data_IF_968011640103
#
_entry.id   IF_968011640103
#
_cell.length_a   1.000
_cell.length_b   1.000
_cell.length_c   1.000
_cell.angle_alpha   90.00
_cell.angle_beta   90.00
_cell.angle_gamma   90.00
#
_symmetry.space_group_name_H-M   'P 1'
#
loop_
_entity.id
_entity.type
_entity.pdbx_description
1 polymer ?
#
# COMPACT_ATOMS: atom_id res chain seq x y z
N UNK A 1 11.07 2.42 -1.74
CA UNK A 1 12.39 2.04 -1.92
C UNK A 1 13.14 1.81 -1.03
N UNK A 2 13.98 3.04 -0.63
CA UNK A 2 15.11 3.17 0.63
C UNK A 2 15.23 2.42 1.51
N UNK A 3 13.75 2.30 2.08
CA UNK A 3 13.37 1.81 3.39
C UNK A 3 12.87 -0.05 3.43
N UNK A 4 12.63 -0.28 2.27
CA UNK A 4 12.91 -1.81 1.55
C UNK A 4 14.12 -2.31 1.86
N UNK A 5 15.20 -1.93 0.64
CA UNK A 5 16.45 -2.03 0.62
C UNK A 5 16.87 -0.91 1.56
N UNK A 6 17.83 -1.54 2.71
CA UNK A 6 18.16 -0.34 3.53
C UNK A 6 19.56 0.53 2.84
N UNK A 7 19.14 1.25 2.04
CA UNK A 7 20.13 2.61 1.76
C UNK A 7 19.92 3.19 3.14
N UNK A 8 19.51 3.49 4.17
CA UNK A 8 19.01 4.82 4.94
C UNK A 8 18.88 3.80 6.39
N UNK A 9 19.59 3.54 7.38
CA UNK A 9 19.01 2.96 8.77
C UNK A 9 17.63 3.09 8.73
N UNK A 10 17.13 1.33 8.80
CA UNK A 10 15.43 1.62 9.48
C UNK A 10 14.76 2.21 10.35
N UNK A 11 15.78 2.64 11.68
CA UNK A 11 14.92 3.15 12.64
C UNK A 11 15.94 4.56 12.78
N UNK A 12 16.36 5.12 11.98
CA UNK A 12 17.05 6.73 11.95
C UNK A 12 15.56 7.54 11.76
N UNK A 13 16.02 8.93 12.35
CA UNK A 13 15.03 9.87 12.32
C UNK A 13 14.34 10.03 11.31
N UNK A 14 14.97 9.97 9.87
CA UNK A 14 14.77 9.92 8.39
C UNK A 14 13.88 9.37 8.20
N UNK A 15 14.15 8.10 8.65
CA UNK A 15 13.53 6.65 8.48
C UNK A 15 12.22 6.94 8.84
N UNK A 16 11.40 7.15 10.14
CA UNK A 16 10.47 7.26 10.92
C UNK A 16 10.04 8.29 10.23
N UNK A 17 10.55 9.41 9.94
CA UNK A 17 9.82 10.81 8.98
C UNK A 17 9.01 10.27 8.35
N UNK A 18 9.88 9.49 7.29
CA UNK A 18 9.35 8.92 5.80
C UNK A 18 8.05 8.12 5.81
N UNK A 19 8.39 7.23 6.65
CA UNK A 19 7.33 5.80 6.89
C UNK A 19 6.01 6.87 7.67
N UNK A 20 5.87 7.76 8.77
CA UNK A 20 5.27 8.38 9.12
C UNK A 20 4.17 9.15 7.67
N UNK A 21 5.02 9.62 6.82
CA UNK A 21 4.45 10.52 5.66
C UNK A 21 3.90 9.66 5.00
N UNK A 22 4.34 8.22 4.62
CA UNK A 22 3.81 7.60 3.68
C UNK A 22 2.18 7.08 4.66
N UNK A 23 2.83 6.36 5.86
CA UNK A 23 1.47 5.95 6.68
C UNK A 23 -0.04 7.17 6.20
N UNK A 24 0.46 8.00 6.57
CA UNK A 24 -0.78 9.34 6.71
C UNK A 24 -1.13 10.00 5.57
N UNK A 25 -0.39 9.91 4.48
CA UNK A 25 -0.42 10.61 3.41
C UNK A 25 -0.74 9.56 2.56
N UNK A 26 -0.16 8.32 2.04
CA UNK A 26 -0.56 7.73 1.31
C UNK A 26 -1.36 6.56 0.97
N UNK A 27 -0.85 5.79 2.01
CA UNK A 27 -1.80 4.04 2.99
C UNK A 27 -3.11 4.37 3.37
N UNK A 28 -3.97 3.31 1.97
CA UNK A 28 -5.63 3.41 2.67
C UNK A 28 -6.04 2.05 2.37
N UNK A 29 -7.10 1.66 2.32
CA UNK A 29 -7.88 0.06 2.70
C UNK A 29 -6.59 -0.80 1.95
N UNK A 30 -6.94 -0.24 0.71
CA UNK A 30 -6.22 -1.10 -1.10
C UNK A 30 -5.42 -1.15 -1.08
N UNK A 31 -4.33 -0.10 -0.85
CA UNK A 31 -3.11 -0.27 -1.38
C UNK A 31 -2.20 1.46 -0.73
N UNK A 32 -1.36 2.40 -1.69
CA UNK A 32 -0.76 3.40 -1.73
C UNK A 32 -1.27 3.78 -2.86
N UNK A 33 -1.68 5.02 -2.18
CA UNK A 33 -1.33 6.42 -3.30
C UNK A 33 -0.07 6.34 -4.20
N UNK A 34 -0.22 6.88 -5.37
CA UNK A 34 1.34 7.59 -6.08
C UNK A 34 1.39 8.69 -6.02
N UNK A 35 0.00 9.55 -5.33
CA UNK A 35 0.66 10.93 -5.39
C UNK A 35 -0.29 11.35 -4.06
N UNK A 36 0.24 12.46 -3.04
CA UNK A 36 -0.42 12.35 -2.15
C UNK A 36 -1.61 13.57 -1.77
N UNK A 37 -2.72 13.23 -1.50
CA UNK A 37 -4.34 14.90 -1.94
C UNK A 37 -3.40 15.58 -1.48
N UNK A 38 -3.73 16.86 -2.31
CA UNK A 38 -3.46 18.43 -1.98
C UNK A 38 -2.03 18.65 -3.09
N UNK A 39 -1.58 17.74 -3.64
CA UNK A 39 -0.60 17.70 -4.22
C UNK A 39 -0.98 18.11 -5.71
N UNK A 40 0.19 19.19 -6.30
CA UNK A 40 -0.02 19.64 -8.22
C UNK A 40 -0.46 18.34 -9.02
N UNK A 41 -1.61 18.28 -9.64
CA UNK A 41 -2.23 16.83 -10.69
C UNK A 41 -2.53 15.74 -10.08
N UNK A 42 -2.95 15.83 -8.51
CA UNK A 42 -3.60 14.90 -7.95
C UNK A 42 -4.38 14.60 -8.15
N UNK A 43 -5.22 13.27 -8.93
CA UNK A 43 -6.06 12.65 -9.31
C UNK A 43 -6.23 11.30 -8.37
N UNK A 44 -8.19 11.50 -7.93
CA UNK A 44 -8.70 10.79 -6.97
C UNK A 44 -9.36 9.41 -7.50
N UNK A 45 -9.68 9.77 -8.99
CA UNK A 45 -10.41 8.89 -10.08
C UNK A 45 -9.99 8.03 -11.23
N UNK A 46 -9.72 6.62 -11.56
CA UNK A 46 -8.92 6.49 -12.58
C UNK A 46 -10.12 6.72 -13.66
N UNK A 47 -10.54 7.12 -14.62
CA UNK A 47 -11.65 7.49 -15.62
C UNK A 47 -11.52 8.30 -16.66
N UNK A 48 -12.58 8.08 -18.02
CA UNK A 48 -11.86 9.31 -19.08
C UNK A 48 -11.39 8.23 -20.24
N UNK A 49 -11.31 8.96 -21.34
CA UNK A 49 -10.74 8.79 -22.35
C UNK A 49 -9.42 8.12 -22.41
N UNK A 50 -8.51 7.61 -23.24
CA UNK A 50 -7.25 7.29 -22.87
C UNK A 50 -6.31 8.15 -22.40
N UNK A 51 -6.16 9.35 -22.71
CA UNK A 51 -4.99 10.37 -22.47
C UNK A 51 -5.22 10.93 -20.66
N UNK A 52 -7.08 11.23 -20.50
CA UNK A 52 -6.75 11.60 -18.93
C UNK A 52 -6.55 10.29 -17.97
N UNK A 53 -6.61 8.73 -18.45
CA UNK A 53 -6.71 7.70 -17.82
C UNK A 53 -4.84 7.59 -17.50
N UNK A 54 -4.23 7.76 -18.63
CA UNK A 54 -2.77 7.48 -18.70
C UNK A 54 -1.58 8.86 -18.40
N UNK A 55 -2.61 9.85 -18.09
CA UNK A 55 -2.12 10.94 -17.28
C UNK A 55 -2.10 10.57 -15.50
N UNK A 56 -3.65 10.42 -15.39
CA UNK A 56 -3.95 10.31 -13.89
C UNK A 56 -3.18 8.94 -13.36
N UNK A 57 -2.73 7.64 -13.99
CA UNK A 57 -2.37 6.41 -13.86
C UNK A 57 -1.18 6.43 -12.58
N UNK A 58 -0.19 7.64 -12.60
CA UNK A 58 0.47 7.70 -11.33
C UNK A 58 0.33 8.79 -10.80
N UNK A 59 -0.50 9.48 -10.47
CA UNK A 59 -1.17 11.08 -10.39
C UNK A 59 -1.81 11.05 -8.79
N UNK A 60 -1.95 10.06 -7.98
CA UNK A 60 -2.76 9.97 -6.99
C UNK A 60 -3.55 7.77 -6.91
N UNK A 61 -3.71 7.18 -7.86
CA UNK A 61 -4.41 6.42 -8.04
C UNK A 61 -3.43 5.22 -6.82
N UNK A 62 -4.60 4.53 -6.54
CA UNK A 62 -3.96 3.69 -5.60
C UNK A 62 -3.41 2.36 -6.09
N UNK A 63 -2.35 1.61 -6.01
CA UNK A 63 -1.97 0.29 -6.18
C UNK A 63 -1.44 -0.47 -4.79
N UNK A 64 -2.41 -1.81 -5.15
CA UNK A 64 -1.71 -2.72 -4.12
C UNK A 64 -0.85 -3.45 -3.95
N UNK A 65 0.32 -3.36 -4.85
CA UNK A 65 1.42 -4.22 -4.84
C UNK A 65 2.45 -3.44 -3.92
N UNK A 66 1.79 -2.06 -3.89
CA UNK A 66 2.94 -1.20 -3.08
C UNK A 66 2.56 -1.44 -1.79
N UNK A 67 1.87 -2.01 -0.77
CA UNK A 67 1.89 -2.27 0.43
C UNK A 67 2.67 -3.39 0.37
N UNK A 68 3.52 -4.26 -0.30
CA UNK A 68 4.73 -4.85 -0.26
C UNK A 68 6.19 -4.23 0.30
N UNK A 69 5.98 -2.92 -0.42
CA UNK A 69 7.36 -2.64 -0.09
C UNK A 69 7.05 -1.70 1.46
N UNK A 70 6.17 -1.16 1.91
CA UNK A 70 5.50 -0.79 3.03
C UNK A 70 5.74 -1.63 3.94
N UNK A 71 4.83 -2.89 3.89
CA UNK A 71 5.22 -4.33 4.81
C UNK A 71 6.90 -4.60 4.62
N UNK A 72 7.77 -4.29 3.49
CA UNK A 72 8.72 -4.73 3.96
C UNK A 72 9.90 -3.64 4.87
N UNK A 73 9.02 -2.68 4.81
CA UNK A 73 10.06 -1.24 5.64
C UNK A 73 9.25 -1.64 6.92
N UNK A 74 8.26 -1.94 7.50
CA UNK A 74 7.93 -2.28 8.76
C UNK A 74 9.09 -3.11 9.31
N UNK A 75 9.00 -4.59 8.63
CA UNK A 75 9.67 -5.58 8.84
C UNK A 75 11.09 -5.41 9.35
N UNK A 76 11.93 -4.42 8.38
CA UNK A 76 12.93 -3.93 8.51
C UNK A 76 13.66 -3.17 10.44
N UNK A 77 11.86 -1.87 10.30
CA UNK A 77 11.77 -0.98 11.64
C UNK A 77 12.37 -2.55 13.26
N UNK A 78 11.18 -3.50 12.59
CA UNK A 78 11.37 -4.64 13.60
C UNK A 78 12.59 -5.39 13.68
N UNK A 79 12.94 -5.87 12.57
CA UNK A 79 14.04 -6.25 12.99
C UNK A 79 15.42 -5.28 13.40
N UNK A 80 15.25 -4.13 13.34
CA UNK A 80 16.15 -3.17 14.04
C UNK A 80 15.91 -2.44 15.25
N UNK A 81 15.02 -3.25 15.91
CA UNK A 81 13.93 -2.29 17.17
C UNK A 81 15.24 -2.25 18.18
N UNK A 82 15.67 -1.25 18.86
CA UNK A 82 16.57 -1.06 19.87
C UNK A 82 16.06 -0.90 21.12
N UNK A 83 15.02 -1.41 21.54
CA UNK A 83 14.50 -1.90 22.90
C UNK A 83 13.06 -2.68 22.75
N UNK A 84 12.37 -3.41 23.90
CA UNK A 84 11.31 -4.07 23.82
C UNK A 84 9.97 -3.16 23.67
N UNK A 85 10.10 -2.17 24.01
CA UNK A 85 9.03 -0.97 23.91
C UNK A 85 8.71 -0.67 22.02
N UNK A 86 10.21 -0.66 21.95
CA UNK A 86 10.10 -0.33 20.06
C UNK A 86 9.36 -1.37 19.40
N UNK A 87 10.44 -2.47 19.87
CA UNK A 87 9.76 -3.91 19.33
C UNK A 87 8.27 -4.67 19.01
N UNK A 88 7.53 -4.12 20.42
CA UNK A 88 6.63 -4.04 20.46
C UNK A 88 5.31 -3.27 19.94
N UNK A 89 5.91 -1.77 19.32
CA UNK A 89 5.24 -1.09 18.94
C UNK A 89 5.25 -1.57 17.28
N UNK A 90 6.44 -1.69 16.85
CA UNK A 90 6.62 -2.25 15.52
C UNK A 90 5.81 -3.62 15.19
N UNK A 91 5.39 -4.28 16.01
CA UNK A 91 5.20 -5.63 16.11
C UNK A 91 3.54 -5.46 16.26
N UNK A 92 3.43 -4.66 16.65
CA UNK A 92 1.72 -3.58 17.33
C UNK A 92 1.24 -2.98 15.41
N UNK A 93 2.16 -2.45 15.24
CA UNK A 93 2.23 -1.70 13.54
C UNK A 93 1.61 -2.77 12.60
N UNK A 94 2.66 -3.63 12.54
CA UNK A 94 2.59 -4.41 11.50
C UNK A 94 1.81 -5.40 11.39
N UNK A 95 1.09 -6.34 12.40
CA UNK A 95 0.18 -7.15 12.76
C UNK A 95 -1.21 -6.33 12.33
N UNK A 96 -1.35 -4.76 12.54
CA UNK A 96 -2.54 -3.86 11.91
C UNK A 96 -2.55 -3.66 10.49
N UNK A 97 -1.64 -3.77 9.93
CA UNK A 97 -1.14 -4.23 8.53
C UNK A 97 -1.86 -4.99 8.21
N UNK A 98 -1.39 -6.30 8.57
CA UNK A 98 -2.10 -7.68 8.33
C UNK A 98 -3.17 -7.82 8.55
N UNK A 99 -3.68 -7.86 9.29
CA UNK A 99 -5.22 -7.83 9.76
C UNK A 99 -6.10 -7.28 9.03
N UNK A 100 -5.55 -5.84 8.32
CA UNK A 100 -6.55 -4.65 7.61
C UNK A 100 -6.50 -5.15 6.26
N UNK A 101 -4.93 -5.37 5.80
CA UNK A 101 -5.21 -6.03 4.75
C UNK A 101 -6.04 -7.78 4.16
N UNK A 102 -6.10 -8.28 4.94
CA UNK A 102 -6.50 -9.76 5.16
C UNK A 102 -8.03 -8.88 5.16
N UNK A 103 -8.51 -8.71 5.76
CA UNK A 103 -9.90 -8.48 6.04
C UNK A 103 -10.29 -7.27 5.22
N UNK A 104 -9.60 -6.60 4.17
CA UNK A 104 -9.90 -5.81 2.97
C UNK A 104 -9.99 -6.81 1.59
N UNK A 105 -8.53 -7.85 1.66
CA UNK A 105 -8.73 -8.58 0.07
C UNK A 105 -9.48 -10.00 0.37
N UNK A 106 -9.72 -9.98 1.75
CA UNK A 106 -10.61 -11.40 1.76
C UNK A 106 -12.34 -11.19 1.28
N UNK A 107 -12.59 -9.86 1.55
CA UNK A 107 -14.11 -9.48 0.97
C UNK A 107 -13.83 -9.24 -0.35
N UNK A 108 -12.98 -8.56 -0.85
CA UNK A 108 -12.34 -8.01 -2.07
C UNK A 108 -12.49 -8.72 -3.56
N UNK A 109 -11.75 -10.18 -3.11
CA UNK A 109 -11.46 -11.63 -3.82
C UNK A 109 -13.06 -11.85 -4.10
N UNK A 110 -13.77 -11.67 -3.09
CA UNK A 110 -15.47 -12.39 -3.46
C UNK A 110 -16.27 -11.47 -4.10
N UNK A 111 -16.50 -10.13 -4.11
CA UNK A 111 -17.34 -9.32 -4.36
C UNK A 111 -17.33 -8.26 -5.33
N UNK A 112 -16.03 -7.61 -6.11
CA UNK A 112 -16.14 -7.14 -6.83
C UNK A 112 -14.92 -7.43 -7.85
N UNK A 113 -14.35 -6.37 -8.99
CA UNK A 113 -13.52 -6.84 -10.18
C UNK A 113 -13.60 -8.67 -10.24
N UNK A 114 -12.78 -8.75 -10.76
CA UNK A 114 -12.63 -10.50 -10.62
C UNK A 114 -12.98 -11.55 -9.79
N UNK A 115 -13.63 -12.06 -10.08
CA UNK A 115 -13.68 -13.02 -8.72
C UNK A 115 -12.76 -14.13 -8.81
N UNK A 116 -11.98 -13.99 -7.44
CA UNK A 116 -10.74 -14.77 -6.82
C UNK A 116 -9.23 -14.09 -7.32
N UNK A 117 -9.38 -13.13 -7.82
CA UNK A 117 -8.16 -11.86 -8.08
C UNK A 117 -8.29 -10.51 -7.35
N UNK A 118 -7.12 -10.17 -7.80
CA UNK A 118 -7.34 -8.54 -6.97
C UNK A 118 -6.49 -7.86 -8.20
N UNK A 119 -7.44 -6.78 -8.43
CA UNK A 119 -7.05 -5.31 -9.68
C UNK A 119 -5.73 -4.83 -9.77
N UNK A 120 -5.75 -4.39 -10.59
CA UNK A 120 -4.33 -3.98 -10.51
C UNK A 120 -4.41 -2.37 -9.86
N UNK A 121 -5.41 -1.46 -9.97
CA UNK A 121 -5.48 -0.55 -8.94
C UNK A 121 -6.87 -0.05 -8.79
N UNK A 122 -7.28 0.73 -8.10
CA UNK A 122 -8.28 0.91 -7.19
C UNK A 122 -8.28 2.50 -7.43
N UNK A 123 -9.45 3.08 -7.04
CA UNK A 123 -9.69 4.78 -7.31
C UNK A 123 -9.06 5.30 -6.06
N UNK A 124 -8.56 6.16 -5.48
CA UNK A 124 -8.16 6.52 -4.01
C UNK A 124 -9.17 7.25 -3.40
N UNK A 125 -10.82 7.66 -3.72
CA UNK A 125 -11.76 7.98 -3.21
C UNK A 125 -12.44 6.93 -3.18
N UNK A 126 -13.86 6.78 -2.00
CA UNK A 126 -14.50 5.92 -1.72
C UNK A 126 -15.90 6.34 -2.95
N UNK A 127 -16.53 5.18 -3.35
CA UNK A 127 -16.19 3.57 -3.04
C UNK A 127 -14.68 3.61 -3.86
N UNK A 128 -13.97 2.68 -2.85
CA UNK A 128 -12.67 2.57 -3.87
C UNK A 128 -13.07 1.11 -4.86
N UNK A 129 -13.49 1.78 -6.35
CA UNK A 129 -13.31 1.24 -7.50
C UNK A 129 -12.42 0.18 -8.08
N UNK A 130 -12.21 -0.93 -8.44
CA UNK A 130 -11.66 -1.45 -8.87
C UNK A 130 -10.75 -0.87 -10.49
N UNK A 131 -9.56 -0.91 -11.14
CA UNK A 131 -9.68 -0.31 -12.11
C UNK A 131 -8.39 -0.90 -12.75
N UNK A 132 -8.01 -0.62 -14.06
CA UNK A 132 -6.76 -1.28 -14.48
C UNK A 132 -7.34 -2.64 -15.17
N UNK A 133 -6.17 -3.35 -15.18
CA UNK A 133 -6.38 -4.88 -15.45
C UNK A 133 -7.18 -5.44 -14.05
N UNK A 134 -8.15 -6.69 -14.39
CA UNK A 134 -9.37 -6.64 -13.40
C UNK A 134 -8.29 -7.97 -12.48
N UNK A 135 -7.33 -8.65 -12.79
CA UNK A 135 -6.28 -9.33 -12.68
C UNK A 135 -4.84 -9.25 -12.79
N UNK A 136 -4.40 -8.56 -11.40
CA UNK A 136 -3.25 -8.09 -11.68
C UNK A 136 -1.96 -9.22 -11.02
N UNK A 137 -1.27 -10.11 -11.37
CA UNK A 137 -0.30 -10.91 -10.49
C UNK A 137 0.51 -10.16 -9.42
N UNK A 138 1.25 -9.42 -9.98
CA UNK A 138 1.81 -8.34 -8.58
C UNK A 138 0.84 -7.79 -7.60
N UNK A 139 -0.45 -7.19 -8.07
CA UNK A 139 -1.25 -7.19 -6.64
C UNK A 139 -1.60 -8.55 -5.90
N UNK A 140 -1.83 -9.69 -6.46
CA UNK A 140 -1.90 -11.01 -5.81
C UNK A 140 -1.13 -11.38 -4.99
N UNK A 141 0.21 -11.26 -5.55
CA UNK A 141 1.78 -12.04 -4.84
C UNK A 141 1.63 -11.12 -3.61
N UNK A 142 1.76 -9.89 -3.58
CA UNK A 142 1.96 -9.03 -2.71
C UNK A 142 1.35 -9.04 -1.41
N UNK A 143 0.05 -9.22 -1.73
CA UNK A 143 -1.41 -9.23 -0.55
C UNK A 143 -1.07 -10.28 -0.10
N UNK A 144 -0.84 -11.21 -0.86
CA UNK A 144 -1.05 -12.90 -0.48
C UNK A 144 0.60 -12.87 0.40
N UNK A 145 1.19 -12.30 0.08
CA UNK A 145 3.22 -12.23 1.21
C UNK A 145 2.33 -11.75 2.10
N UNK A 146 1.98 -10.98 2.01
CA UNK A 146 1.56 -9.53 3.26
C UNK A 146 0.70 -10.57 4.23
N UNK A 147 -0.89 -11.15 3.86
CA UNK A 147 -1.62 -12.14 4.55
C UNK A 147 -0.77 -12.97 5.63
N UNK A 148 -0.18 -14.04 4.62
CA UNK A 148 1.06 -15.42 4.97
C UNK A 148 1.88 -14.31 6.05
N UNK A 149 2.03 -13.58 6.16
CA UNK A 149 3.33 -12.91 7.12
C UNK A 149 4.68 -13.14 6.45
N UNK A 150 4.82 -13.58 5.45
CA UNK A 150 6.36 -13.40 4.77
C UNK A 150 7.00 -12.83 4.27
#
# INVERSE_FOLDING_TARGET
MSLTYPVIEPNSEIANNMLNVVKKKLVNAYGLKTLAKGEENYVEVYEGNEEKRDTSYHQGITWPWLLGLYYNALKNRLKKAKSEEEKLEFEDELQKLITKTEKTFTKEIYQNGCIGSIAEIYDSVKPQLPKGAIAQCWSVGEIFRIIMGK
#
